data_IF_495455018178
#
_entry.id   IF_495455018178
#
_cell.length_a   1.000
_cell.length_b   1.000
_cell.length_c   1.000
_cell.angle_alpha   90.00
_cell.angle_beta   90.00
_cell.angle_gamma   90.00
#
_symmetry.space_group_name_H-M   'P 1'
#
loop_
_entity.id
_entity.type
_entity.pdbx_description
1 polymer ?
#
# COMPACT_ATOMS: atom_id res chain seq x y z
N UNK A 1 -5.46 14.87 -22.81
CA UNK A 1 -6.27 14.59 -24.33
C UNK A 1 -5.66 12.88 -24.43
N UNK A 2 -4.01 12.72 -24.24
CA UNK A 2 -3.91 11.13 -24.83
C UNK A 2 -4.44 10.06 -23.82
N UNK A 3 -4.62 10.43 -22.27
CA UNK A 3 -5.10 9.67 -21.26
C UNK A 3 -6.89 9.20 -21.08
N UNK A 4 -7.28 10.48 -21.75
CA UNK A 4 -8.80 10.26 -22.06
C UNK A 4 -9.16 9.33 -23.25
N UNK A 5 -8.47 9.33 -24.28
CA UNK A 5 -8.18 8.92 -25.61
C UNK A 5 -8.03 7.40 -25.35
N UNK A 6 -7.17 7.13 -24.28
CA UNK A 6 -6.62 5.28 -23.61
C UNK A 6 -8.01 5.21 -22.82
N UNK A 7 -8.60 6.03 -21.92
CA UNK A 7 -9.40 5.61 -21.25
C UNK A 7 -10.80 5.25 -22.30
N UNK A 8 -11.06 5.83 -23.30
CA UNK A 8 -12.12 5.60 -23.80
C UNK A 8 -12.72 4.67 -24.10
N UNK A 9 -13.87 4.09 -24.24
CA UNK A 9 -14.29 2.68 -24.32
C UNK A 9 -13.85 1.25 -23.34
N UNK A 10 -12.98 1.96 -22.46
CA UNK A 10 -12.69 0.65 -21.22
C UNK A 10 -13.53 0.25 -20.79
N UNK A 11 -13.75 -1.41 -20.58
CA UNK A 11 -15.03 -2.07 -19.95
C UNK A 11 -15.51 -2.24 -18.76
N UNK A 12 -14.45 -1.16 -17.86
CA UNK A 12 -14.78 -1.07 -16.68
C UNK A 12 -15.11 1.01 -15.87
N UNK A 13 -16.08 0.72 -15.20
CA UNK A 13 -16.23 2.23 -14.77
C UNK A 13 -14.99 2.65 -14.45
N UNK A 14 -14.35 4.08 -14.76
CA UNK A 14 -13.02 4.01 -14.07
C UNK A 14 -13.89 5.81 -13.42
N UNK A 15 -13.38 5.75 -12.18
CA UNK A 15 -13.11 6.68 -11.23
C UNK A 15 -11.49 7.91 -11.12
N UNK A 16 -11.95 8.53 -10.96
CA UNK A 16 -10.77 9.56 -11.39
C UNK A 16 -10.76 10.57 -10.11
N UNK A 17 -9.04 10.61 -9.23
CA UNK A 17 -9.21 11.99 -8.05
C UNK A 17 -8.17 12.79 -8.78
N UNK A 18 -7.59 13.83 -9.17
CA UNK A 18 -6.71 14.47 -9.60
C UNK A 18 -5.63 14.44 -8.27
N UNK A 19 -4.35 14.48 -8.75
CA UNK A 19 -3.35 14.79 -8.10
C UNK A 19 -2.22 15.82 -7.90
N UNK A 20 -1.02 16.00 -7.15
CA UNK A 20 -0.04 17.16 -6.94
C UNK A 20 0.03 17.68 -8.87
N UNK A 21 -0.03 16.22 -9.43
CA UNK A 21 1.12 16.39 -11.08
C UNK A 21 0.01 16.75 -11.93
N UNK A 22 -2.05 16.83 -11.69
CA UNK A 22 -2.78 16.92 -12.47
C UNK A 22 -3.11 18.74 -12.45
N UNK A 23 -3.19 19.22 -11.02
CA UNK A 23 -3.28 20.10 -10.87
C UNK A 23 -2.07 21.69 -10.74
N UNK A 24 -2.06 22.15 -11.82
CA UNK A 24 -1.07 23.67 -11.47
C UNK A 24 -1.42 25.03 -11.72
N UNK A 25 -2.90 25.04 -11.18
CA UNK A 25 -3.70 26.37 -11.49
C UNK A 25 -5.08 25.96 -11.72
N UNK A 26 -5.88 26.98 -11.52
CA UNK A 26 -7.37 27.68 -12.31
C UNK A 26 -7.23 27.10 -13.57
N UNK A 27 -6.79 27.13 -14.51
CA UNK A 27 -7.19 26.64 -16.16
C UNK A 27 -6.90 24.88 -15.68
N UNK A 28 -6.17 24.47 -14.81
CA UNK A 28 -6.06 22.61 -15.32
C UNK A 28 -7.25 22.32 -14.23
N UNK A 29 -7.75 22.89 -13.37
CA UNK A 29 -8.77 22.49 -12.68
C UNK A 29 -10.46 22.16 -14.03
N UNK A 30 -10.34 23.53 -14.48
CA UNK A 30 -11.59 23.67 -15.49
C UNK A 30 -11.53 22.59 -16.34
N UNK A 31 -9.78 22.54 -17.19
CA UNK A 31 -9.71 21.27 -17.92
C UNK A 31 -9.58 20.15 -17.51
N UNK A 32 -9.53 19.62 -16.23
CA UNK A 32 -10.01 18.39 -15.64
C UNK A 32 -11.39 17.92 -16.13
N UNK A 33 -12.25 19.57 -15.20
CA UNK A 33 -13.57 19.23 -15.11
C UNK A 33 -14.00 19.08 -16.26
N UNK A 34 -13.36 19.53 -17.44
CA UNK A 34 -13.72 19.02 -18.83
C UNK A 34 -13.69 18.17 -19.78
N UNK A 35 -12.41 17.25 -19.14
CA UNK A 35 -11.89 16.38 -20.16
C UNK A 35 -12.11 14.90 -18.97
N UNK A 36 -11.90 15.18 -18.20
CA UNK A 36 -11.64 14.39 -17.00
C UNK A 36 -13.16 14.11 -16.32
N UNK A 37 -13.39 14.27 -15.37
CA UNK A 37 -14.40 14.35 -14.71
C UNK A 37 -14.93 15.63 -13.83
N UNK A 38 -15.72 15.20 -12.34
CA UNK A 38 -15.28 15.94 -11.03
C UNK A 38 -14.28 16.31 -10.25
N UNK A 39 -14.17 17.15 -9.22
CA UNK A 39 -12.76 16.80 -8.92
C UNK A 39 -13.30 16.27 -7.52
N UNK A 40 -14.69 15.79 -7.09
CA UNK A 40 -15.01 15.18 -6.28
C UNK A 40 -16.05 14.30 -6.37
N UNK A 41 -15.89 13.09 -5.90
CA UNK A 41 -16.75 11.39 -6.59
C UNK A 41 -17.25 10.60 -5.31
N UNK A 42 -18.61 10.75 -5.25
CA UNK A 42 -19.57 9.46 -4.38
C UNK A 42 -19.99 8.44 -5.52
N UNK A 43 -19.14 7.29 -5.17
CA UNK A 43 -19.41 6.74 -5.84
C UNK A 43 -19.70 5.24 -5.23
N UNK A 44 -20.71 4.20 -5.54
CA UNK A 44 -21.64 3.16 -4.37
C UNK A 44 -20.57 1.94 -5.57
N UNK A 45 -20.08 1.17 -5.33
CA UNK A 45 -19.83 -0.16 -5.65
C UNK A 45 -20.26 -1.26 -4.68
N UNK A 46 -20.78 -1.93 -4.90
CA UNK A 46 -21.38 -3.09 -4.17
C UNK A 46 -22.23 -2.55 -2.72
N UNK A 47 -21.60 -2.76 -1.47
CA UNK A 47 -21.95 -2.04 -0.33
C UNK A 47 -21.02 -1.34 0.16
N UNK A 48 -19.98 -0.68 -0.68
CA UNK A 48 -19.00 0.60 -0.34
C UNK A 48 -19.71 1.72 -0.69
N UNK A 49 -19.41 2.55 -0.20
CA UNK A 49 -19.30 4.18 -0.69
C UNK A 49 -17.69 4.28 -0.78
N UNK A 50 -17.35 5.14 -2.24
CA UNK A 50 -15.89 5.41 -1.87
C UNK A 50 -16.26 7.04 -2.31
N UNK A 51 -15.82 8.01 -1.52
CA UNK A 51 -15.29 9.56 -1.68
C UNK A 51 -14.39 9.51 -1.84
N UNK A 52 -13.79 10.10 -3.13
CA UNK A 52 -12.92 10.53 -4.06
C UNK A 52 -12.58 11.98 -3.79
N UNK A 53 -11.38 12.51 -3.23
CA UNK A 53 -11.35 13.86 -3.75
C UNK A 53 -10.05 14.58 -3.58
N UNK A 54 -9.93 15.57 -3.96
CA UNK A 54 -8.30 16.13 -4.21
C UNK A 54 -8.32 17.02 -2.78
N UNK A 55 -7.23 16.40 -2.30
CA UNK A 55 -6.19 16.91 -0.59
C UNK A 55 -5.19 17.64 -1.06
N UNK A 56 -4.81 17.71 -2.21
CA UNK A 56 -3.74 18.35 -2.43
C UNK A 56 -3.65 20.27 -3.48
N UNK A 57 -3.19 20.49 -2.45
CA UNK A 57 -3.09 22.52 -2.99
C UNK A 57 -2.18 22.78 -3.48
N UNK A 58 -1.88 23.67 -4.62
CA UNK A 58 0.06 23.94 -4.95
C UNK A 58 -0.07 25.32 -4.21
N UNK A 59 0.84 25.70 -3.52
CA UNK A 59 1.32 27.02 -2.67
C UNK A 59 2.59 27.65 -3.04
N UNK A 60 3.25 27.23 -3.92
CA UNK A 60 3.97 28.49 -4.42
C UNK A 60 5.37 27.74 -4.88
N UNK A 61 6.36 28.04 -5.83
CA UNK A 61 7.71 26.97 -6.13
C UNK A 61 7.36 25.56 -6.64
N UNK A 62 6.56 25.05 -6.55
CA UNK A 62 6.32 23.34 -7.16
C UNK A 62 6.54 23.02 -5.76
N UNK A 63 5.69 23.78 -4.85
CA UNK A 63 5.43 22.93 -3.40
C UNK A 63 3.59 22.61 -2.79
N UNK A 64 3.69 21.62 -3.06
CA UNK A 64 2.37 21.11 -2.35
C UNK A 64 2.12 21.21 -1.09
N UNK A 65 0.81 21.48 -0.41
CA UNK A 65 0.27 21.04 0.94
C UNK A 65 -0.88 20.31 0.62
N UNK A 66 -1.06 19.42 1.90
CA UNK A 66 -2.69 18.37 1.32
C UNK A 66 -2.91 19.41 2.55
N UNK A 67 -4.31 19.37 2.77
CA UNK A 67 -5.30 20.13 3.62
C UNK A 67 -7.07 19.45 3.13
N UNK A 68 -7.89 19.69 4.09
CA UNK A 68 -8.95 19.80 3.99
C UNK A 68 -9.73 21.00 4.31
N UNK A 69 -10.10 21.23 3.00
CA UNK A 69 -11.35 22.92 2.80
C UNK A 69 -12.42 22.42 3.79
N UNK A 70 -12.94 24.08 4.51
CA UNK A 70 -14.35 23.81 4.49
C UNK A 70 -15.50 22.87 3.89
N UNK A 71 -15.13 23.44 2.79
CA UNK A 71 -16.44 23.11 1.76
C UNK A 71 -16.59 21.44 1.47
N UNK A 72 -15.08 21.23 1.60
CA UNK A 72 -14.61 19.63 1.30
C UNK A 72 -15.04 18.54 2.14
N UNK A 73 -14.96 19.22 3.90
CA UNK A 73 -15.27 18.68 4.97
C UNK A 73 -16.55 18.40 5.26
N UNK A 74 -16.98 19.69 5.08
CA UNK A 74 -19.14 19.34 5.05
C UNK A 74 -19.43 18.58 3.71
N UNK A 75 -18.59 18.25 3.02
CA UNK A 75 -19.40 17.45 1.85
C UNK A 75 -19.42 15.93 2.33
N UNK A 76 -17.88 15.59 2.79
CA UNK A 76 -17.30 14.34 3.38
C UNK A 76 -18.48 13.74 4.30
N UNK A 77 -18.17 14.90 5.13
CA UNK A 77 -19.56 14.75 6.52
C UNK A 77 -20.89 14.26 6.08
N UNK A 78 -21.62 14.91 5.26
CA UNK A 78 -23.09 14.72 4.09
C UNK A 78 -22.84 13.38 3.39
N UNK A 79 -21.80 12.85 3.14
CA UNK A 79 -22.14 12.22 2.51
C UNK A 79 -21.61 10.75 2.77
N UNK A 80 -21.07 10.88 4.45
CA UNK A 80 -20.88 9.90 5.14
C UNK A 80 -21.95 9.85 6.04
N UNK A 81 -22.84 11.25 6.34
CA UNK A 81 -23.90 10.74 7.44
C UNK A 81 -25.26 10.45 6.78
N UNK A 82 -25.13 10.03 5.66
CA UNK A 82 -26.39 9.59 4.72
C UNK A 82 -26.12 8.26 4.10
N UNK A 83 -24.52 7.75 4.07
CA UNK A 83 -24.12 6.40 3.94
C UNK A 83 -24.59 5.57 5.20
N UNK A 84 -24.68 6.24 6.60
CA UNK A 84 -24.37 5.25 7.77
C UNK A 84 -25.47 4.59 7.61
N UNK A 85 -25.25 2.93 7.81
CA UNK A 85 -24.82 2.35 9.01
C UNK A 85 -23.31 1.37 7.92
N UNK A 86 -23.73 1.68 6.68
CA UNK A 86 -23.17 1.02 5.92
C UNK A 86 -21.30 1.38 5.48
N UNK A 87 -19.85 0.57 5.18
CA UNK A 87 -18.79 0.87 4.66
C UNK A 87 -18.52 2.08 3.95
N UNK A 88 -17.36 2.61 4.21
CA UNK A 88 -17.03 3.70 3.46
C UNK A 88 -15.61 3.76 3.28
N UNK A 89 -14.94 3.86 2.15
CA UNK A 89 -13.59 4.32 1.54
C UNK A 89 -13.72 5.68 1.36
N UNK A 90 -12.42 6.44 1.86
CA UNK A 90 -11.99 7.42 1.16
C UNK A 90 -10.99 7.30 0.35
N UNK A 91 -10.55 7.63 -1.16
CA UNK A 91 -9.62 7.76 -1.75
C UNK A 91 -9.36 9.60 -1.88
N UNK A 92 -7.86 9.40 -1.49
CA UNK A 92 -7.10 11.20 -1.62
C UNK A 92 -5.59 10.85 -2.59
N UNK A 93 -4.78 11.88 -2.64
CA UNK A 93 -3.52 11.23 -3.27
C UNK A 93 -2.65 10.80 -2.26
N UNK A 94 -2.16 12.20 -1.12
CA UNK A 94 -1.00 12.20 -0.55
C UNK A 94 -1.23 11.37 1.00
N UNK A 95 -0.27 10.28 1.38
CA UNK A 95 -0.82 9.69 2.54
C UNK A 95 -0.90 10.06 3.78
N UNK A 96 -1.64 10.47 4.83
CA UNK A 96 -1.62 11.14 6.27
C UNK A 96 -0.85 10.01 6.80
N UNK A 97 0.53 10.06 7.45
CA UNK A 97 1.27 9.05 8.25
C UNK A 97 1.80 10.43 9.45
N UNK A 98 1.40 9.95 11.09
CA UNK A 98 1.76 10.28 11.70
C UNK A 98 3.52 10.38 12.10
N UNK A 99 3.77 11.46 12.18
CA UNK A 99 5.28 11.33 13.10
C UNK A 99 6.20 12.41 13.79
N UNK A 100 6.51 12.08 15.19
CA UNK A 100 6.56 12.81 15.78
C UNK A 100 5.59 14.57 16.50
N UNK A 101 4.55 14.23 16.54
CA UNK A 101 3.61 14.72 16.73
C UNK A 101 2.91 15.09 15.91
N UNK A 102 3.45 15.67 14.44
CA UNK A 102 3.42 15.62 13.31
C UNK A 102 2.82 14.56 12.42
N UNK A 103 2.31 15.44 10.83
CA UNK A 103 2.79 14.22 9.53
C UNK A 103 3.83 14.37 8.83
N UNK A 104 3.56 13.78 7.60
CA UNK A 104 5.11 13.37 7.24
C UNK A 104 4.39 13.83 5.84
N UNK A 105 5.59 14.51 5.21
CA UNK A 105 5.04 15.05 3.57
C UNK A 105 4.36 15.40 3.39
N UNK A 106 3.07 15.95 2.86
CA UNK A 106 2.30 17.06 2.44
C UNK A 106 1.37 17.35 3.39
N UNK A 107 1.18 16.79 4.31
CA UNK A 107 0.23 16.70 5.29
C UNK A 107 1.26 17.64 6.46
N UNK A 108 1.93 17.49 6.46
CA UNK A 108 3.06 18.52 7.39
C UNK A 108 2.71 19.93 7.82
N UNK A 109 2.25 20.52 8.99
CA UNK A 109 1.76 21.80 9.42
C UNK A 109 0.40 21.98 8.85
N UNK A 110 -0.38 20.28 8.31
CA UNK A 110 -1.87 20.57 8.38
C UNK A 110 -2.80 20.74 8.95
N UNK A 111 -4.54 20.30 8.67
CA UNK A 111 -5.33 20.02 9.36
C UNK A 111 -5.69 18.94 9.53
N UNK A 112 -4.70 17.69 8.76
CA UNK A 112 -4.70 16.25 9.16
C UNK A 112 -5.66 15.50 10.21
N UNK A 113 -5.52 16.30 11.64
CA UNK A 113 -6.03 16.10 12.85
C UNK A 113 -7.48 15.87 12.50
N UNK A 114 -7.89 17.08 11.96
CA UNK A 114 -9.39 17.57 11.87
C UNK A 114 -10.43 16.52 10.87
N UNK A 115 -9.63 16.10 9.97
CA UNK A 115 -9.87 15.19 8.61
C UNK A 115 -10.31 13.80 9.29
N UNK A 116 -9.25 13.47 10.40
CA UNK A 116 -8.88 12.04 11.05
C UNK A 116 -10.66 12.03 11.89
N UNK A 117 -10.54 12.97 12.75
CA UNK A 117 -11.24 13.69 13.38
C UNK A 117 -12.97 13.07 13.40
N UNK A 118 -13.36 13.71 11.90
CA UNK A 118 -14.36 13.60 11.14
C UNK A 118 -14.65 11.76 10.49
N UNK A 119 -13.43 11.80 9.81
CA UNK A 119 -13.57 10.10 9.81
C UNK A 119 -13.77 9.48 10.68
N UNK A 120 -13.56 9.36 11.95
CA UNK A 120 -13.16 8.57 13.09
C UNK A 120 -14.66 8.49 13.69
N UNK A 121 -15.49 9.08 13.53
CA UNK A 121 -16.87 9.21 13.69
C UNK A 121 -18.05 8.56 12.84
N UNK A 122 -17.41 8.11 11.59
CA UNK A 122 -18.30 7.39 10.75
C UNK A 122 -18.10 5.86 10.08
N UNK A 123 -17.92 4.81 9.71
CA UNK A 123 -17.85 3.65 9.06
C UNK A 123 -16.67 3.72 8.09
N UNK A 124 -15.92 4.49 8.62
CA UNK A 124 -14.73 4.49 7.55
C UNK A 124 -13.37 3.51 7.68
N UNK A 125 -13.86 2.19 6.64
CA UNK A 125 -13.04 1.26 7.13
C UNK A 125 -11.52 1.28 6.41
N UNK A 126 -11.10 2.27 5.41
CA UNK A 126 -10.09 2.13 4.85
C UNK A 126 -9.88 3.69 4.13
N UNK A 127 -8.77 4.58 4.22
CA UNK A 127 -8.33 5.08 3.15
C UNK A 127 -7.31 5.00 2.26
N UNK A 128 -7.32 4.87 1.09
CA UNK A 128 -6.53 4.49 -0.07
C UNK A 128 -5.95 5.72 -0.86
N UNK A 129 -4.23 5.43 -0.35
CA UNK A 129 -3.86 6.52 -1.43
C UNK A 129 -2.35 6.18 -2.05
N UNK A 130 -2.16 7.34 -2.96
CA UNK A 130 -0.87 7.26 -3.79
C UNK A 130 0.84 7.97 -3.49
N UNK A 131 0.93 8.52 -4.22
CA UNK A 131 1.73 9.83 -4.27
C UNK A 131 3.30 9.13 -3.93
N UNK A 132 3.61 8.46 -3.09
CA UNK A 132 5.04 8.15 -2.83
C UNK A 132 5.30 6.48 -3.55
N UNK A 133 4.27 6.41 -4.58
CA UNK A 133 4.68 5.35 -5.77
C UNK A 133 5.50 3.84 -4.90
N UNK A 134 4.94 3.49 -3.67
CA UNK A 134 5.36 2.78 -2.74
C UNK A 134 4.15 1.71 -1.87
N UNK A 135 3.96 0.21 -2.15
CA UNK A 135 2.84 -0.33 -1.01
C UNK A 135 3.57 0.27 0.17
N UNK A 136 2.23 0.15 0.94
CA UNK A 136 2.29 0.23 2.59
C UNK A 136 0.80 0.50 2.99
N UNK A 137 0.82 -0.57 4.53
CA UNK A 137 -0.14 -0.43 4.67
C UNK A 137 -0.33 0.11 6.12
N UNK A 138 -0.29 0.93 6.83
CA UNK A 138 -1.06 1.51 8.14
C UNK A 138 -2.20 1.69 9.12
N UNK A 139 -2.17 1.28 10.31
CA UNK A 139 -3.30 1.98 11.14
C UNK A 139 -3.14 3.49 11.36
N UNK A 140 -3.75 4.24 10.84
CA UNK A 140 -3.94 5.71 11.41
C UNK A 140 -5.49 6.16 11.83
N UNK A 141 -5.16 6.64 13.13
CA UNK A 141 -6.50 6.83 13.90
C UNK A 141 -7.68 5.98 13.92
N UNK A 142 -7.31 4.45 14.11
CA UNK A 142 -7.63 3.07 13.72
C UNK A 142 -8.66 3.04 12.32
N UNK A 143 -8.14 3.51 11.79
CA UNK A 143 -8.43 3.46 10.37
C UNK A 143 -7.22 2.70 9.31
N UNK A 144 -7.24 1.99 8.55
CA UNK A 144 -6.39 1.34 7.50
C UNK A 144 -6.26 2.46 6.33
N UNK A 145 -4.52 2.99 6.23
CA UNK A 145 -4.52 3.51 5.52
C UNK A 145 -3.67 2.86 4.59
N UNK A 146 -3.92 2.66 3.17
CA UNK A 146 -3.14 1.89 2.29
C UNK A 146 -2.32 2.46 0.87
N UNK A 147 -1.45 2.46 0.92
CA UNK A 147 -0.95 3.32 -0.03
C UNK A 147 -0.59 2.02 -1.37
N UNK A 148 -0.76 2.72 -2.39
CA UNK A 148 -0.80 2.19 -3.49
C UNK A 148 0.83 2.10 -4.29
N UNK A 149 1.52 1.65 -4.89
CA UNK A 149 2.48 2.12 -5.76
C UNK A 149 2.51 2.39 -7.32
N UNK A 150 2.70 2.82 -7.89
CA UNK A 150 2.53 3.10 -9.62
C UNK A 150 2.64 2.56 -10.39
N UNK A 151 1.53 2.16 -10.92
CA UNK A 151 1.28 1.75 -12.19
C UNK A 151 2.59 1.59 -13.08
N UNK A 152 3.57 2.79 -13.64
CA UNK A 152 4.70 2.75 -14.56
C UNK A 152 5.97 1.90 -13.58
N UNK A 153 5.75 1.81 -12.43
CA UNK A 153 7.41 1.47 -11.76
C UNK A 153 8.07 1.80 -11.41
N UNK A 154 7.67 3.44 -10.81
CA UNK A 154 8.68 4.33 -10.56
C UNK A 154 8.45 5.30 -9.62
N UNK A 155 9.54 5.05 -8.26
CA UNK A 155 9.48 5.61 -7.09
C UNK A 155 9.94 6.98 -7.02
N UNK A 156 9.35 7.78 -6.41
CA UNK A 156 10.35 9.28 -5.73
C UNK A 156 11.42 8.85 -4.59
N UNK A 157 12.26 9.23 -4.60
CA UNK A 157 12.82 9.76 -3.81
C UNK A 157 13.80 10.96 -3.08
N UNK A 158 13.13 11.34 -3.88
CA UNK A 158 13.75 13.25 -3.48
C UNK A 158 15.19 13.60 -3.68
N UNK A 159 16.09 12.60 -3.82
CA UNK A 159 17.70 12.57 -3.53
C UNK A 159 18.34 13.16 -5.53
N UNK A 160 19.05 14.01 -5.16
CA UNK A 160 19.49 14.49 -6.50
C UNK A 160 20.53 13.77 -6.61
N UNK A 161 21.05 13.18 -8.42
CA UNK A 161 20.41 13.52 -9.45
C UNK A 161 19.26 13.56 -9.87
N UNK A 162 18.60 11.45 -9.30
CA UNK A 162 18.08 11.11 -10.02
C UNK A 162 16.84 10.93 -9.00
N UNK A 163 15.73 11.84 -9.01
CA UNK A 163 14.93 11.91 -8.27
C UNK A 163 13.84 10.82 -8.10
N UNK A 164 14.04 9.73 -9.30
CA UNK A 164 13.03 8.78 -8.87
C UNK A 164 13.65 7.38 -9.34
N UNK A 165 13.85 6.03 -9.15
CA UNK A 165 14.62 5.04 -8.95
C UNK A 165 12.91 4.05 -9.83
N UNK A 166 13.63 2.73 -10.53
CA UNK A 166 12.26 2.08 -10.56
C UNK A 166 12.13 1.35 -9.98
N UNK A 167 10.92 0.65 -9.65
CA UNK A 167 10.24 -0.33 -8.74
C UNK A 167 9.63 -0.93 -9.47
N UNK A 168 8.89 -2.09 -9.35
CA UNK A 168 8.05 -3.04 -9.64
C UNK A 168 6.72 -2.66 -10.30
N UNK A 169 6.35 -2.31 -11.46
CA UNK A 169 5.22 -1.78 -12.18
C UNK A 169 3.74 -2.74 -11.52
N UNK A 170 2.70 -2.52 -11.66
CA UNK A 170 1.63 -2.94 -11.16
C UNK A 170 0.21 -2.43 -10.37
N UNK A 171 -0.37 -2.90 -10.07
CA UNK A 171 -2.04 -2.42 -9.57
C UNK A 171 -2.32 -3.01 -8.32
N UNK A 172 -3.19 -2.23 -7.53
CA UNK A 172 -3.65 -2.77 -6.05
C UNK A 172 -5.39 -3.24 -6.85
N UNK A 173 -5.19 -4.66 -6.07
CA UNK A 173 -6.59 -5.44 -6.25
C UNK A 173 -7.75 -4.99 -5.05
N UNK A 174 -8.54 -4.77 -4.75
CA UNK A 174 -9.00 -4.94 -3.76
C UNK A 174 -10.74 -5.38 -3.58
N UNK A 175 -10.57 -6.70 -2.75
CA UNK A 175 -11.80 -7.01 -2.30
C UNK A 175 -12.29 -7.13 -1.12
N UNK A 176 -13.65 -7.11 -1.06
CA UNK A 176 -14.70 -6.53 0.65
C UNK A 176 -15.71 -7.93 0.12
N UNK A 177 -15.55 -8.02 1.49
CA UNK A 177 -16.72 -9.60 1.59
C UNK A 177 -16.68 -10.13 3.26
N UNK A 178 -17.75 -10.12 3.24
CA UNK A 178 -18.01 -11.10 5.32
C UNK A 178 -17.34 -9.23 5.94
N UNK A 179 -17.68 -8.21 5.29
CA UNK A 179 -17.14 -6.98 6.14
C UNK A 179 -15.73 -6.69 6.16
N UNK A 180 -15.09 -7.65 5.89
CA UNK A 180 -13.69 -7.31 5.90
C UNK A 180 -13.15 -6.79 4.21
N UNK A 181 -12.31 -6.02 3.90
CA UNK A 181 -11.46 -5.14 3.22
C UNK A 181 -9.72 -5.81 3.34
N UNK A 182 -10.06 -6.61 2.09
CA UNK A 182 -8.63 -7.15 1.84
C UNK A 182 -8.09 -6.76 0.70
N UNK A 183 -6.89 -6.64 0.53
CA UNK A 183 -6.42 -5.65 -1.11
C UNK A 183 -4.66 -6.84 -1.29
N UNK A 184 -4.23 -7.06 -2.40
CA UNK A 184 -3.25 -7.10 -3.22
C UNK A 184 -2.54 -6.62 -4.40
N UNK A 185 -1.41 -6.67 -4.88
CA UNK A 185 -0.72 -5.86 -5.28
C UNK A 185 -0.68 -6.59 -6.74
N UNK A 186 -1.06 -6.36 -7.87
CA UNK A 186 -0.63 -7.57 -8.83
C UNK A 186 0.67 -6.58 -9.55
N UNK A 187 1.63 -7.54 -9.78
CA UNK A 187 2.90 -7.10 -10.73
C UNK A 187 2.00 -6.88 -12.00
N UNK A 188 2.76 -5.91 -12.43
CA UNK A 188 2.26 -5.48 -14.14
C UNK A 188 3.72 -5.63 -14.90
N UNK A 189 3.37 -5.66 -16.17
CA UNK A 189 4.29 -5.81 -17.50
C UNK A 189 5.49 -4.63 -16.86
N UNK A 190 6.92 -5.25 -16.81
CA UNK A 190 7.79 -3.82 -17.08
C UNK A 190 8.48 -4.03 -18.25
N UNK A 191 8.50 -2.94 -18.79
CA UNK A 191 9.21 -2.41 -20.10
C UNK A 191 8.47 -4.02 -21.26
N UNK A 192 9.54 -4.57 -22.09
CA UNK A 192 9.78 -5.78 -22.42
C UNK A 192 9.21 -6.87 -21.90
N UNK A 193 9.20 -7.31 -20.35
CA UNK A 193 8.87 -7.89 -20.10
C UNK A 193 7.34 -8.51 -19.57
N UNK A 194 6.81 -9.66 -19.53
CA UNK A 194 5.22 -9.23 -19.51
C UNK A 194 5.22 -9.35 -17.94
N UNK A 195 3.91 -8.93 -17.32
CA UNK A 195 3.54 -9.31 -16.21
C UNK A 195 3.79 -10.81 -15.48
N UNK A 196 4.02 -10.94 -14.66
CA UNK A 196 4.47 -12.73 -14.11
C UNK A 196 3.37 -12.96 -14.20
N UNK A 197 3.17 -14.82 -15.08
CA UNK A 197 1.97 -15.25 -14.70
C UNK A 197 1.64 -16.19 -13.48
N UNK A 198 2.71 -16.33 -12.53
CA UNK A 198 2.52 -16.92 -10.98
C UNK A 198 3.58 -15.45 -10.02
N UNK A 199 2.64 -15.34 -9.20
CA UNK A 199 3.36 -14.32 -8.28
C UNK A 199 3.21 -14.86 -7.00
N UNK A 200 4.16 -14.78 -5.93
CA UNK A 200 4.04 -14.77 -4.07
C UNK A 200 4.70 -13.77 -3.97
N UNK A 201 4.57 -13.00 -2.67
CA UNK A 201 4.65 -12.06 -2.17
C UNK A 201 4.64 -12.05 -0.76
N UNK A 202 5.84 -12.08 0.25
CA UNK A 202 5.68 -11.79 1.85
C UNK A 202 5.59 -10.85 1.90
N UNK A 203 4.08 -10.28 2.42
CA UNK A 203 3.74 -9.18 2.52
C UNK A 203 3.95 -8.70 4.20
N UNK A 204 3.78 -9.49 4.95
CA UNK A 204 3.94 -9.45 6.50
C UNK A 204 4.82 -10.07 7.43
N UNK A 205 5.77 -9.61 7.98
CA UNK A 205 6.16 -10.47 8.87
C UNK A 205 6.30 -9.92 10.58
N UNK A 206 5.20 -10.54 11.28
CA UNK A 206 4.22 -9.87 12.55
C UNK A 206 4.03 -8.45 12.11
N UNK A 207 3.85 -7.63 12.93
CA UNK A 207 3.41 -6.35 12.43
C UNK A 207 3.88 -5.74 11.89
N UNK A 208 5.52 -5.41 11.21
CA UNK A 208 5.98 -5.15 10.19
C UNK A 208 5.36 -5.42 8.45
N UNK A 209 4.99 -4.43 8.15
CA UNK A 209 4.86 -4.33 6.81
C UNK A 209 6.00 -4.49 5.93
N UNK A 210 6.67 -5.61 4.61
CA UNK A 210 7.74 -5.60 3.93
C UNK A 210 7.61 -4.75 2.80
N UNK A 211 7.02 -4.04 2.63
CA UNK A 211 7.02 -2.87 1.67
C UNK A 211 6.18 -3.05 0.10
N UNK A 212 5.59 -4.27 0.46
CA UNK A 212 5.27 -4.59 -1.45
C UNK A 212 6.36 -4.71 -2.03
N UNK A 213 6.54 -5.51 -3.76
CA UNK A 213 7.36 -6.26 -4.53
C UNK A 213 8.56 -4.93 -4.57
N UNK A 214 9.29 -5.30 -3.79
CA UNK A 214 11.38 -4.77 -4.40
C UNK A 214 11.49 -3.97 -5.74
N UNK A 215 12.46 -3.34 -6.10
CA UNK A 215 13.41 -3.22 -5.43
C UNK A 215 13.55 -2.99 -3.49
N UNK A 216 12.44 -2.41 -2.92
CA UNK A 216 12.36 -1.88 -1.67
C UNK A 216 12.34 -3.02 -0.67
N UNK A 217 13.37 -3.03 0.07
CA UNK A 217 13.60 -4.06 0.97
C UNK A 217 13.54 -3.24 2.14
N UNK A 218 12.98 -3.85 3.04
CA UNK A 218 13.41 -3.54 4.73
C UNK A 218 13.46 -5.01 5.39
N UNK A 219 14.81 -5.03 5.59
CA UNK A 219 15.23 -6.22 6.60
C UNK A 219 14.25 -5.73 7.60
N UNK A 220 13.21 -6.82 7.85
CA UNK A 220 12.78 -6.80 9.32
C UNK A 220 13.73 -7.77 10.76
N UNK A 221 13.87 -7.06 11.34
CA UNK A 221 14.60 -7.40 13.08
C UNK A 221 13.62 -8.15 13.93
N UNK A 222 13.37 -9.16 13.89
CA UNK A 222 12.90 -10.74 14.72
C UNK A 222 13.22 -10.94 15.88
N UNK A 223 12.48 -10.49 17.13
CA UNK A 223 13.28 -10.55 18.46
C UNK A 223 12.61 -12.02 19.16
N UNK A 224 10.77 -12.14 18.53
CA UNK A 224 10.56 -13.40 19.03
C UNK A 224 9.77 -14.29 17.85
N UNK A 225 8.92 -14.68 18.72
CA UNK A 225 7.57 -15.91 16.86
C UNK A 225 6.81 -14.74 16.61
N UNK A 226 6.74 -15.02 15.39
CA UNK A 226 6.18 -14.04 14.70
C UNK A 226 5.32 -15.04 13.89
N UNK A 227 4.18 -14.33 13.00
CA UNK A 227 3.40 -14.69 12.28
C UNK A 227 4.01 -14.14 10.80
N UNK A 228 4.46 -15.39 10.07
CA UNK A 228 4.65 -15.10 8.01
C UNK A 228 3.38 -14.82 7.73
N UNK A 229 2.89 -13.69 6.60
CA UNK A 229 1.41 -13.56 5.81
C UNK A 229 2.17 -13.56 4.30
N UNK A 230 2.02 -14.62 3.69
CA UNK A 230 2.42 -14.07 2.07
C UNK A 230 0.76 -14.39 1.58
N UNK A 231 0.84 -13.23 -0.18
CA UNK A 231 -0.04 -13.50 -0.98
C UNK A 231 -0.07 -14.37 -2.47
N UNK A 232 -0.48 -14.76 -2.89
CA UNK A 232 -0.31 -15.41 -3.95
C UNK A 232 -1.22 -15.78 -4.98
N UNK A 233 -0.84 -15.21 -6.83
CA UNK A 233 -1.96 -15.21 -7.76
C UNK A 233 -0.85 -16.16 -8.68
N UNK A 234 -2.09 -16.45 -9.72
CA UNK A 234 -1.68 -17.39 -10.65
C UNK A 234 -2.47 -17.01 -12.18
N UNK A 235 -2.36 -16.59 -13.03
CA UNK A 235 -2.97 -16.37 -14.27
C UNK A 235 -3.56 -18.00 -14.74
N UNK A 236 -4.89 -18.04 -14.83
CA UNK A 236 -5.69 -18.85 -15.37
C UNK A 236 -4.73 -20.33 -14.93
N UNK A 237 -4.73 -20.64 -13.26
CA UNK A 237 -3.99 -21.52 -12.72
C UNK A 237 -4.27 -21.79 -11.25
N UNK A 238 -4.30 -22.62 -10.90
CA UNK A 238 -4.67 -22.30 -8.90
C UNK A 238 -3.11 -22.40 -8.37
N UNK A 239 -2.61 -22.02 -7.31
CA UNK A 239 -1.91 -22.19 -6.43
C UNK A 239 -2.47 -23.11 -5.21
N UNK A 240 -1.54 -23.82 -5.28
CA UNK A 240 -1.58 -25.12 -4.52
C UNK A 240 -1.05 -25.68 -3.80
N UNK A 241 0.32 -25.03 -3.29
CA UNK A 241 1.24 -24.85 -2.20
C UNK A 241 1.74 -23.42 -2.13
N UNK A 242 2.29 -23.05 -1.03
CA UNK A 242 3.21 -22.29 -0.41
C UNK A 242 3.94 -22.96 0.63
N UNK A 243 4.96 -22.23 0.51
CA UNK A 243 6.37 -22.84 1.58
C UNK A 243 6.76 -21.65 1.71
N UNK A 244 7.66 -21.81 2.55
CA UNK A 244 9.30 -20.61 3.41
C UNK A 244 10.27 -21.32 3.71
N UNK A 245 11.29 -20.41 3.71
CA UNK A 245 12.54 -21.21 4.50
C UNK A 245 13.15 -20.24 4.45
N UNK A 246 14.24 -20.20 5.56
CA UNK A 246 15.74 -19.48 5.83
C UNK A 246 16.84 -20.62 5.53
N UNK A 247 16.62 -21.79 5.18
CA UNK A 247 17.92 -22.79 5.17
C UNK A 247 17.52 -23.36 3.92
N UNK A 248 18.71 -23.40 2.89
CA UNK A 248 18.75 -23.72 1.54
C UNK A 248 18.30 -25.07 1.50
N UNK A 249 17.40 -25.32 1.02
CA UNK A 249 16.63 -26.54 0.90
C UNK A 249 15.71 -27.40 1.73
N UNK A 250 15.74 -26.83 2.71
CA UNK A 250 14.75 -26.89 3.95
C UNK A 250 13.48 -26.06 3.40
N UNK A 251 12.13 -26.71 3.55
CA UNK A 251 10.93 -25.64 2.74
C UNK A 251 10.15 -26.18 3.89
N UNK A 252 9.08 -25.24 4.50
CA UNK A 252 8.02 -25.75 5.09
C UNK A 252 6.97 -24.81 4.85
N UNK A 253 5.57 -25.80 5.21
CA UNK A 253 4.39 -25.24 4.53
C UNK A 253 3.42 -24.10 5.01
N UNK A 254 3.10 -23.38 4.62
CA UNK A 254 2.34 -22.11 4.60
C UNK A 254 0.88 -22.56 4.77
N UNK A 255 -0.12 -22.57 5.56
CA UNK A 255 -1.68 -22.57 5.70
C UNK A 255 -2.37 -21.60 4.90
N UNK A 256 -3.28 -22.17 3.75
CA UNK A 256 -4.35 -21.07 3.41
C UNK A 256 -5.52 -20.40 4.28
N UNK A 257 -5.52 -19.29 4.58
CA UNK A 257 -6.14 -18.53 5.03
C UNK A 257 -6.90 -17.94 4.39
N UNK A 258 -7.01 -17.55 2.69
CA UNK A 258 -7.99 -17.35 1.87
C UNK A 258 -7.97 -17.36 0.87
N UNK A 259 -8.80 -18.06 0.15
CA UNK A 259 -9.09 -18.21 -1.83
C UNK A 259 -10.10 -17.56 -2.38
N UNK A 260 -9.33 -16.07 -2.86
CA UNK A 260 -10.57 -15.89 -4.41
C UNK A 260 -9.91 -15.56 -5.34
N UNK A 261 -9.69 -14.34 -5.84
CA UNK A 261 -8.87 -13.84 -7.43
C UNK A 261 -7.66 -14.00 -6.82
N UNK A 262 -7.24 -14.17 -5.39
CA UNK A 262 -5.97 -14.35 -5.36
C UNK A 262 -5.66 -15.60 -3.90
N UNK A 263 -4.60 -16.10 -3.24
CA UNK A 263 -4.97 -16.49 -1.77
C UNK A 263 -3.86 -16.00 -0.97
N UNK A 264 -4.52 -16.05 0.53
CA UNK A 264 -3.53 -15.56 1.53
C UNK A 264 -3.17 -17.12 2.34
N UNK A 265 -2.11 -16.31 2.97
CA UNK A 265 -0.99 -17.82 3.32
C UNK A 265 -0.32 -17.29 4.79
N UNK A 266 -0.29 -18.09 5.71
CA UNK A 266 0.33 -17.78 6.85
C UNK A 266 1.22 -18.92 7.33
N UNK A 267 2.26 -18.66 7.89
CA UNK A 267 2.85 -19.74 8.85
C UNK A 267 3.56 -19.29 10.09
N UNK A 268 3.81 -19.59 10.88
CA UNK A 268 4.68 -18.95 12.25
C UNK A 268 6.30 -19.32 12.10
N UNK A 269 6.83 -18.45 12.43
CA UNK A 269 8.09 -18.26 12.21
C UNK A 269 8.19 -18.26 14.44
N UNK A 270 9.74 -19.30 14.59
CA UNK A 270 9.78 -18.91 15.75
C UNK A 270 11.55 -19.40 15.71
N UNK A 271 12.12 -18.60 16.20
CA UNK A 271 13.30 -17.79 16.07
C UNK A 271 14.26 -18.84 16.57
N UNK A 272 13.69 -19.47 17.72
CA UNK A 272 14.21 -20.47 18.89
C UNK A 272 14.94 -21.62 18.13
N UNK A 273 13.71 -21.96 17.14
CA UNK A 273 14.34 -23.22 16.22
C UNK A 273 15.53 -22.95 15.22
N UNK A 274 16.00 -22.28 15.47
CA UNK A 274 17.53 -22.45 14.18
C UNK A 274 18.20 -21.58 15.21
N UNK A 275 19.49 -22.46 15.42
CA UNK A 275 20.53 -22.64 16.51
C UNK A 275 21.47 -21.19 16.26
N UNK A 276 21.51 -20.57 14.67
CA UNK A 276 22.64 -19.32 14.65
C UNK A 276 21.28 -17.66 14.41
N UNK A 277 21.55 -17.25 15.56
CA UNK A 277 21.31 -15.57 15.11
C UNK A 277 22.28 -14.89 14.29
N UNK A 278 21.77 -14.21 13.51
CA UNK A 278 22.10 -13.19 12.62
C UNK A 278 21.25 -12.89 11.44
N UNK A 279 21.93 -12.79 9.96
CA UNK A 279 21.13 -11.74 8.63
C UNK A 279 21.03 -13.52 8.18
N UNK A 280 19.55 -13.26 7.84
CA UNK A 280 19.23 -14.56 7.26
C UNK A 280 18.13 -13.74 5.79
N UNK A 281 17.56 -14.54 5.03
CA UNK A 281 16.93 -14.26 3.89
C UNK A 281 15.89 -15.38 3.60
N UNK A 282 14.51 -14.95 4.33
CA UNK A 282 13.02 -15.61 4.53
C UNK A 282 12.59 -15.51 2.68
N UNK A 283 12.76 -16.53 2.20
CA UNK A 283 11.81 -17.06 0.67
C UNK A 283 11.06 -17.72 1.36
N UNK A 284 9.79 -17.36 0.31
CA UNK A 284 8.51 -17.75 0.38
C UNK A 284 8.19 -18.56 -1.74
N UNK A 285 7.62 -19.28 -1.60
CA UNK A 285 7.71 -19.98 -2.90
C UNK A 285 5.99 -20.29 -3.26
N UNK A 286 5.38 -20.21 -3.87
CA UNK A 286 4.31 -20.40 -4.02
C UNK A 286 4.67 -21.24 -5.41
N UNK A 287 3.65 -22.86 -5.97
CA UNK A 287 3.67 -23.42 -6.72
C UNK A 287 2.79 -23.53 -7.20
N UNK A 288 1.86 -23.87 -8.27
CA UNK A 288 0.73 -24.01 -9.38
C UNK A 288 0.57 -25.44 -9.26
N UNK A 289 -0.91 -25.86 -9.75
CA UNK A 289 -1.48 -26.97 -10.09
C UNK A 289 -0.38 -27.41 -11.41
N UNK A 290 -0.48 -27.14 -12.37
CA UNK A 290 0.84 -27.29 -13.86
C UNK A 290 2.16 -26.74 -13.37
N UNK A 291 2.72 -26.94 -11.94
CA UNK A 291 4.24 -27.14 -11.80
C UNK A 291 4.73 -26.04 -11.84
N UNK A 292 4.16 -24.54 -11.51
CA UNK A 292 4.61 -23.27 -12.43
C UNK A 292 4.92 -22.68 -10.91
N UNK A 293 6.68 -22.30 -10.98
CA UNK A 293 6.86 -21.49 -9.61
C UNK A 293 7.35 -19.76 -9.43
N UNK A 294 7.21 -19.29 -8.19
CA UNK A 294 7.20 -18.33 -7.75
C UNK A 294 8.11 -18.06 -6.75
N UNK A 295 8.67 -17.00 -6.61
CA UNK A 295 9.49 -17.13 -5.75
C UNK A 295 9.27 -15.11 -5.12
N UNK A 296 9.20 -15.14 -3.62
CA UNK A 296 9.95 -13.93 -2.88
C UNK A 296 10.71 -14.35 -1.97
N UNK A 297 11.05 -13.20 -1.13
CA UNK A 297 12.10 -13.16 -0.21
C UNK A 297 11.94 -11.99 0.52
N UNK A 298 12.70 -11.93 1.51
CA UNK A 298 12.66 -10.57 2.52
C UNK A 298 14.12 -10.56 3.73
N UNK A 299 15.12 -10.12 3.74
CA UNK A 299 16.39 -10.23 4.52
C UNK A 299 15.40 -9.82 5.43
N UNK A 300 16.16 -10.73 6.88
CA UNK A 300 15.53 -10.41 8.65
C UNK A 300 16.87 -10.66 8.78
N UNK A 301 16.67 -10.23 10.31
CA UNK A 301 17.63 -10.54 11.27
C UNK A 301 17.24 -11.35 12.45
N UNK A 302 17.74 -12.85 12.55
CA UNK A 302 17.32 -13.17 14.02
C UNK A 302 18.07 -12.49 14.98
N UNK A 303 17.50 -11.88 15.86
CA UNK A 303 17.98 -11.33 17.21
C UNK A 303 18.17 -12.02 18.34
N UNK A 304 19.18 -12.34 19.02
CA UNK A 304 19.52 -12.85 20.43
C UNK A 304 19.10 -11.92 21.47
N UNK A 305 19.31 -10.82 21.50
CA UNK A 305 18.32 -9.23 22.54
C UNK A 305 17.48 -9.93 22.68
N UNK A 306 16.89 -10.57 24.24
CA UNK A 306 15.82 -10.34 25.08
C UNK A 306 15.46 -8.75 24.69
N UNK A 307 14.37 -8.84 24.30
CA UNK A 307 13.34 -7.37 24.53
C UNK A 307 13.79 -6.88 25.42
N UNK A 308 14.68 -5.59 25.16
CA UNK A 308 14.78 -4.31 26.08
C UNK A 308 13.08 -4.18 26.71
N UNK A 309 13.48 -4.16 27.59
CA UNK A 309 11.80 -3.80 28.21
C UNK A 309 10.56 -2.90 27.82
N UNK A 310 11.23 -1.94 26.53
CA UNK A 310 10.85 -1.24 25.71
C UNK A 310 10.62 -1.38 24.77
N UNK A 311 10.33 -2.59 24.20
CA UNK A 311 10.41 -3.01 22.47
C UNK A 311 9.14 -3.74 23.07
N UNK A 312 7.85 -3.06 22.25
CA UNK A 312 6.49 -4.36 22.90
C UNK A 312 5.74 -4.90 21.32
N UNK A 313 7.13 -4.98 20.42
CA UNK A 313 6.29 -5.64 19.12
C UNK A 313 7.72 -6.87 19.33
N UNK A 314 6.75 -8.23 18.53
CA UNK A 314 8.17 -9.35 18.38
C UNK A 314 8.34 -8.90 16.73
N UNK A 315 8.51 -8.15 16.17
CA UNK A 315 9.25 -7.58 14.90
C UNK A 315 9.41 -5.83 14.96
N UNK A 316 10.40 -5.85 14.07
CA UNK A 316 10.13 -3.95 13.63
C UNK A 316 10.88 -4.41 12.21
N UNK A 317 10.35 -3.51 11.24
CA UNK A 317 11.27 -2.90 10.27
C UNK A 317 12.66 -1.82 11.00
N UNK A 318 13.28 -2.29 10.33
CA UNK A 318 14.87 -1.92 9.90
C UNK A 318 14.71 -0.67 9.46
N UNK A 319 15.58 0.34 9.38
CA UNK A 319 15.50 1.60 7.78
C UNK A 319 15.75 0.80 7.10
N UNK A 320 15.17 1.35 5.96
CA UNK A 320 15.08 1.29 4.62
C UNK A 320 16.31 1.07 4.24
N UNK A 321 16.92 -0.25 3.79
CA UNK A 321 18.23 -0.06 3.34
C UNK A 321 18.75 0.29 1.98
N UNK A 322 17.60 0.43 1.29
CA UNK A 322 17.65 0.80 -0.05
C UNK A 322 17.69 2.54 -0.28
N UNK A 323 16.75 2.96 0.15
CA UNK A 323 16.68 4.67 0.09
C UNK A 323 15.56 4.85 1.26
N UNK A 324 16.00 5.91 2.42
CA UNK A 324 15.07 6.71 3.27
C UNK A 324 14.72 7.93 2.19
N UNK A 325 13.43 8.41 2.42
CA UNK A 325 13.28 9.96 1.72
C UNK A 325 14.04 10.91 2.30
N UNK A 326 15.29 11.25 1.32
CA UNK A 326 16.25 12.28 2.28
C UNK A 326 15.51 13.40 2.42
N UNK A 327 14.50 13.73 2.90
CA UNK A 327 14.20 15.54 2.80
C UNK A 327 15.62 16.17 3.79
N UNK A 328 16.43 16.81 3.55
CA UNK A 328 17.12 17.49 3.84
C UNK A 328 16.92 18.34 5.09
N UNK A 329 17.36 17.89 6.50
CA UNK A 329 16.97 18.93 7.57
C UNK A 329 17.40 20.64 7.16
N UNK A 330 15.92 21.14 7.42
CA UNK A 330 15.86 22.60 7.07
C UNK A 330 17.38 23.26 8.37
#
# INVERSE_FOLDING_TARGET
>A
MEYHNLTKGYALPLYHLPANHDLWGEPDAQAWKKIIGPLRQSVDVGELRFLLWNDIQRISNDKWRAEIRPEQSAWIEDQLSTWTPQPSIIAFHSPILPIGGNYHDTWCNSNANEFLDLLSRHNVIAMITGHWHRNGEWMVNGIPLINTSALCGWQWNGTPPHYCFPVRPGYRLFWFGDGKLRSFWRDGSYWTTPAPRVQVTLVWIGPAHTGGPRPQVRPIDIFGRVRLAAKAYAVEDKIVKVEWSLVKDEWLPMEQTFQGIWSEWEAELDPTKFRATGEFTCIVRAETAKGSKAYDAVPIRLSERECSARTSTPSQEGREMVFELFYLPE
#
